data_IF_097832101872
#
_entry.id   IF_097832101872
#
_cell.length_a   1.000
_cell.length_b   1.000
_cell.length_c   1.000
_cell.angle_alpha   90.00
_cell.angle_beta   90.00
_cell.angle_gamma   90.00
#
_symmetry.space_group_name_H-M   'P 1'
#
loop_
_entity.id
_entity.type
_entity.pdbx_description
1 polymer ?
#
# COMPACT_ATOMS: atom_id res chain seq x y z
N UNK A 1 -13.85 17.04 -4.36
CA UNK A 1 -14.81 15.76 -3.66
C UNK A 1 -14.76 16.01 -2.36
N UNK A 2 -16.24 15.77 -2.21
CA UNK A 2 -16.13 16.11 -0.49
C UNK A 2 -15.37 15.23 0.44
N UNK A 3 -14.93 14.38 0.07
CA UNK A 3 -13.91 13.40 1.06
C UNK A 3 -12.24 13.72 0.81
N UNK A 4 -11.73 14.68 0.51
CA UNK A 4 -10.66 15.18 -0.31
C UNK A 4 -10.04 15.55 1.45
N UNK A 5 -8.58 14.95 1.86
CA UNK A 5 -8.12 15.06 3.29
C UNK A 5 -9.21 15.07 4.25
N UNK A 6 -9.78 13.84 4.32
CA UNK A 6 -10.68 13.78 5.41
C UNK A 6 -10.27 12.65 6.59
N UNK A 7 -9.38 11.97 5.57
CA UNK A 7 -8.81 10.72 6.10
C UNK A 7 -7.57 10.80 6.95
N UNK A 8 -7.78 10.44 7.97
CA UNK A 8 -6.33 10.30 9.02
C UNK A 8 -5.81 8.96 8.46
N UNK A 9 -6.38 7.95 8.50
CA UNK A 9 -6.22 6.94 7.93
C UNK A 9 -7.23 5.76 6.77
N UNK A 10 -6.25 5.84 5.37
CA UNK A 10 -6.98 4.68 4.17
C UNK A 10 -7.09 3.63 4.10
N UNK A 11 -7.65 2.98 4.06
CA UNK A 11 -7.65 1.20 3.72
C UNK A 11 -8.08 0.26 2.38
N UNK A 12 -7.14 0.08 1.45
CA UNK A 12 -7.23 0.08 0.09
C UNK A 12 -7.22 -1.67 0.15
N UNK A 13 -8.55 -1.98 0.65
CA UNK A 13 -9.05 -3.33 0.63
C UNK A 13 -9.17 -4.64 -0.58
N UNK A 14 -8.52 -3.71 -2.09
CA UNK A 14 -8.46 -4.46 -3.16
C UNK A 14 -7.48 -4.66 -3.54
N UNK A 15 -6.66 -5.97 -2.90
CA UNK A 15 -4.98 -5.90 -3.01
C UNK A 15 -4.54 -5.99 -4.70
N UNK A 16 -5.86 -6.72 -5.76
CA UNK A 16 -5.49 -7.25 -6.99
C UNK A 16 -5.32 -5.61 -7.88
N UNK A 17 -5.90 -4.43 -7.16
CA UNK A 17 -6.28 -3.38 -8.17
C UNK A 17 -5.50 -1.96 -7.47
N UNK A 18 -4.85 -2.27 -6.41
CA UNK A 18 -4.77 -1.44 -5.67
C UNK A 18 -3.75 -0.17 -6.46
N UNK A 19 -2.94 -0.40 -6.62
CA UNK A 19 -2.16 0.54 -8.21
C UNK A 19 -3.44 1.58 -8.51
N UNK A 20 -4.56 0.84 -9.24
CA UNK A 20 -5.51 1.89 -10.34
C UNK A 20 -6.33 3.04 -9.38
N UNK A 21 -6.20 2.48 -7.93
CA UNK A 21 -7.30 3.54 -6.54
C UNK A 21 -6.30 4.33 -5.79
N UNK A 22 -4.34 4.25 -6.27
CA UNK A 22 -3.36 4.95 -4.96
C UNK A 22 -3.89 6.56 -5.25
N UNK A 23 -3.77 7.09 -6.24
CA UNK A 23 -4.06 8.63 -6.45
C UNK A 23 -5.28 8.67 -5.36
N UNK A 24 -6.45 8.22 -5.89
CA UNK A 24 -7.66 8.09 -5.11
C UNK A 24 -7.56 8.25 -3.81
N UNK A 25 -6.80 7.10 -3.26
CA UNK A 25 -6.32 7.19 -1.72
C UNK A 25 -5.20 7.84 -1.20
N UNK A 26 -4.62 8.57 -1.70
CA UNK A 26 -3.87 9.76 -1.46
C UNK A 26 -4.61 11.09 -1.61
N UNK A 27 -5.83 11.60 -2.41
CA UNK A 27 -6.05 12.19 -2.78
C UNK A 27 -7.81 12.62 -1.18
N UNK A 28 -7.87 11.29 -0.61
CA UNK A 28 -8.93 11.25 0.68
C UNK A 28 -7.85 11.56 1.88
N UNK A 29 -6.67 11.04 1.82
CA UNK A 29 -5.68 10.97 2.76
C UNK A 29 -5.03 12.12 3.48
N UNK A 30 -5.27 12.56 4.61
CA UNK A 30 -4.51 13.78 5.28
C UNK A 30 -3.20 13.67 4.58
N UNK A 31 -2.51 15.04 4.97
CA UNK A 31 -0.86 15.29 4.73
C UNK A 31 -0.37 14.38 5.93
N UNK A 32 0.52 13.99 6.18
CA UNK A 32 0.79 13.29 6.97
C UNK A 32 0.18 11.79 7.71
N UNK A 33 -0.86 11.56 7.14
CA UNK A 33 -2.08 10.40 7.37
C UNK A 33 -1.25 9.19 6.48
N UNK A 34 -1.67 7.83 7.16
CA UNK A 34 -1.38 6.49 6.74
C UNK A 34 -2.05 5.89 5.85
N UNK A 35 -1.58 4.95 4.62
CA UNK A 35 -2.52 4.19 3.70
C UNK A 35 -1.81 2.66 3.96
N UNK A 36 -2.98 1.90 4.42
CA UNK A 36 -3.08 0.61 4.36
C UNK A 36 -3.07 -0.12 2.93
N UNK A 37 -2.05 -0.03 1.89
CA UNK A 37 -1.99 -0.65 0.99
C UNK A 37 -1.54 -2.11 0.77
N UNK A 38 -2.88 -2.76 0.76
CA UNK A 38 -2.67 -3.78 0.13
C UNK A 38 -2.16 -4.44 -1.33
N UNK A 39 -1.71 -5.35 -1.67
CA UNK A 39 -1.42 -5.80 -2.98
C UNK A 39 -0.98 -7.67 -2.85
N UNK A 40 -1.30 -7.87 -4.11
CA UNK A 40 -0.50 -9.46 -3.92
C UNK A 40 0.58 -9.43 -5.13
N UNK A 41 1.58 -9.82 -4.17
CA UNK A 41 2.98 -9.96 -4.83
C UNK A 41 3.37 -11.43 -5.17
N UNK A 42 4.28 -12.09 -6.34
CA UNK A 42 5.17 -13.13 -6.66
C UNK A 42 6.22 -12.81 -5.85
N UNK A 43 6.77 -13.73 -5.10
CA UNK A 43 7.61 -14.02 -4.67
C UNK A 43 7.91 -15.47 -4.51
N UNK A 44 10.02 -15.44 -4.33
CA UNK A 44 10.29 -17.25 -4.69
C UNK A 44 10.28 -17.58 -3.46
N UNK A 45 10.42 -17.16 -2.60
CA UNK A 45 10.29 -17.09 -0.85
C UNK A 45 9.20 -16.57 -0.04
N UNK A 46 8.20 -16.78 0.66
CA UNK A 46 7.43 -16.33 1.61
C UNK A 46 8.25 -15.17 1.97
N UNK A 47 9.44 -15.38 3.03
CA UNK A 47 10.11 -14.17 3.35
C UNK A 47 10.20 -12.53 2.79
N UNK A 48 10.10 -13.26 1.37
CA UNK A 48 10.75 -11.96 0.48
C UNK A 48 9.58 -11.20 -0.18
N UNK A 49 8.42 -11.51 0.22
CA UNK A 49 7.41 -11.34 -0.34
C UNK A 49 6.97 -9.54 -0.03
N UNK A 50 7.05 -9.33 1.48
CA UNK A 50 6.91 -8.02 2.26
C UNK A 50 7.64 -6.92 1.58
N UNK A 51 9.04 -7.55 1.62
CA UNK A 51 10.28 -6.61 1.17
C UNK A 51 9.73 -6.18 -0.58
N UNK A 52 9.52 -7.17 -1.47
CA UNK A 52 9.23 -6.82 -2.54
C UNK A 52 7.69 -5.79 -2.78
N UNK A 53 6.97 -6.27 -1.64
CA UNK A 53 5.88 -5.64 -1.78
C UNK A 53 5.97 -3.88 -1.30
N UNK A 54 7.04 -3.57 -0.22
CA UNK A 54 7.32 -2.09 0.14
C UNK A 54 7.72 -1.61 -1.19
N UNK A 55 9.04 -2.14 -2.29
CA UNK A 55 9.60 -1.78 -3.34
C UNK A 55 8.71 -0.98 -4.21
N UNK A 56 7.81 -2.29 -4.31
CA UNK A 56 6.60 -1.62 -5.14
C UNK A 56 5.70 -0.91 -5.00
N UNK A 57 4.99 -0.56 -3.73
CA UNK A 57 4.74 0.65 -3.16
C UNK A 57 5.14 2.27 -3.21
N UNK A 58 7.10 2.08 -3.03
CA UNK A 58 7.20 3.00 -3.15
C UNK A 58 7.75 3.14 -4.87
N UNK A 59 7.83 2.69 -5.97
CA UNK A 59 7.98 2.48 -7.30
C UNK A 59 6.58 3.24 -7.27
N UNK A 60 5.27 3.28 -7.41
CA UNK A 60 4.14 3.30 -7.88
C UNK A 60 3.61 4.77 -7.11
N UNK A 61 4.37 4.92 -6.24
CA UNK A 61 3.46 5.95 -5.14
C UNK A 61 4.12 6.95 -5.48
N UNK A 62 3.31 8.12 -6.29
CA UNK A 62 3.91 9.36 -6.29
C UNK A 62 4.33 10.29 -5.59
N UNK A 63 3.61 9.83 -4.40
CA UNK A 63 4.78 11.24 -3.25
C UNK A 63 5.86 10.24 -2.49
N UNK A 64 6.30 11.53 -2.10
CA UNK A 64 7.45 10.69 -0.68
C UNK A 64 6.20 10.00 0.26
N UNK A 65 6.90 8.86 1.02
CA UNK A 65 6.49 8.41 1.45
C UNK A 65 7.15 7.43 2.57
N UNK A 66 6.77 7.21 4.08
CA UNK A 66 7.89 6.66 4.89
C UNK A 66 7.11 5.07 5.16
N UNK A 67 7.81 4.02 4.79
CA UNK A 67 7.32 2.93 5.26
C UNK A 67 7.50 2.51 6.70
N UNK A 68 6.11 2.59 7.32
CA UNK A 68 6.35 2.41 9.06
C UNK A 68 6.22 0.63 9.43
N UNK A 69 5.16 -0.22 8.54
CA UNK A 69 5.47 -1.55 8.70
C UNK A 69 4.83 -2.14 7.29
N UNK A 70 5.57 -3.29 6.92
CA UNK A 70 4.97 -4.23 5.79
C UNK A 70 5.21 -5.88 7.05
N UNK A 71 3.95 -6.72 5.86
CA UNK A 71 3.67 -7.90 6.43
C UNK A 71 2.87 -8.95 5.14
N UNK A 72 3.03 -10.10 5.47
CA UNK A 72 2.61 -10.94 4.83
C UNK A 72 1.26 -11.45 5.68
N UNK A 73 -0.06 -11.73 4.53
CA UNK A 73 -1.32 -11.21 5.25
C UNK A 73 -1.68 -13.36 4.86
N UNK A 74 -1.14 -13.54 4.14
CA UNK A 74 -1.82 -14.73 3.59
C UNK A 74 -1.39 -15.14 2.59
N UNK A 75 -1.03 -16.52 2.10
CA UNK A 75 -0.96 -17.18 0.58
C UNK A 75 -2.14 -17.10 -0.45
N UNK A 76 -2.09 -16.44 -1.69
CA UNK A 76 -2.75 -16.68 -2.28
C UNK A 76 -3.22 -17.87 -2.94
N UNK A 77 -1.74 -18.13 -3.52
CA UNK A 77 -1.38 -19.04 -4.53
C UNK A 77 0.26 -19.68 -4.49
N UNK A 78 0.21 -20.69 -5.20
CA UNK A 78 2.17 -20.99 -5.39
C UNK A 78 2.68 -20.18 -5.65
N UNK A 79 3.89 -19.39 -4.93
CA UNK A 79 4.72 -18.63 -5.11
C UNK A 79 4.15 -16.85 -4.89
N UNK A 80 2.67 -16.76 -4.66
CA UNK A 80 1.48 -15.62 -4.69
C UNK A 80 1.23 -14.99 -3.34
N UNK A 81 1.46 -13.84 -3.07
CA UNK A 81 0.96 -13.56 -1.84
C UNK A 81 0.54 -12.36 -1.48
N UNK A 82 -0.49 -12.18 -0.42
CA UNK A 82 -1.36 -11.08 -0.52
C UNK A 82 -1.06 -10.60 0.56
N UNK A 83 0.35 -9.29 0.58
CA UNK A 83 0.58 -8.66 1.83
C UNK A 83 -0.15 -7.10 1.78
N UNK A 84 0.28 -6.09 2.80
CA UNK A 84 -0.07 -5.54 2.97
C UNK A 84 1.23 -4.29 3.79
N UNK A 85 1.32 -3.14 3.18
CA UNK A 85 2.32 -2.05 3.82
C UNK A 85 1.65 -1.10 3.60
N UNK A 86 2.01 -0.72 4.81
CA UNK A 86 1.54 0.32 6.21
C UNK A 86 2.75 1.70 5.90
N UNK A 87 1.95 2.81 5.08
CA UNK A 87 2.88 4.54 4.76
C UNK A 87 2.26 5.20 5.33
N UNK A 88 3.48 6.12 5.69
CA UNK A 88 2.93 7.43 5.85
C UNK A 88 3.17 8.12 4.36
N UNK A 89 2.10 8.99 4.36
CA UNK A 89 2.54 10.31 3.08
C UNK A 89 2.66 11.25 3.31
N UNK A 90 3.14 12.48 2.35
CA UNK A 90 3.76 13.57 2.47
C UNK A 90 3.15 13.96 1.32
N UNK A 91 2.59 15.06 1.54
CA UNK A 91 1.55 15.93 0.27
C UNK A 91 2.64 17.12 -0.15
N UNK A 92 3.34 17.73 1.12
CA UNK A 92 3.84 18.99 0.75
C UNK A 92 2.87 19.99 0.80
#
# INVERSE_FOLDING_TARGET
NNLEEKADRTLMLLPERSDEFLDTAISVTKDRGIIHYYSHIHSETKAGASKLSEEHFLKVCPLKADILNSKIVRAVGPRFYQTVVDARIYKN
#
